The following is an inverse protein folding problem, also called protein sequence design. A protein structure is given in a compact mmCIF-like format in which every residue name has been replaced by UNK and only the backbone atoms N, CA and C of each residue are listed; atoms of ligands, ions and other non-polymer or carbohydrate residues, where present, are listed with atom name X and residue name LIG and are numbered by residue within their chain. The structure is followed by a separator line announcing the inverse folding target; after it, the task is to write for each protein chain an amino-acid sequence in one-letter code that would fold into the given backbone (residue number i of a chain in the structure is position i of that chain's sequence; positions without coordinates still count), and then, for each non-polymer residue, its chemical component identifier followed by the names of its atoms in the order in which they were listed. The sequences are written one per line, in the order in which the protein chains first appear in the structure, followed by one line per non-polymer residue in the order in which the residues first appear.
data_IF_775151287835
#
_entry.id   IF_775151287835
#
_cell.length_a   1.000
_cell.length_b   1.000
_cell.length_c   1.000
_cell.angle_alpha   90.00
_cell.angle_beta   90.00
_cell.angle_gamma   90.00
#
_symmetry.space_group_name_H-M   'P 1'
#
loop_
_entity.id
_entity.type
_entity.pdbx_description
1 polymer ?
#
# COMPACT_ATOMS: atom_id res chain seq x y z
N UNK A 1 13.26 4.93 -22.96
CA UNK A 1 12.34 3.84 -21.96
C UNK A 1 11.87 4.85 -21.01
N UNK A 2 10.80 4.59 -20.98
CA UNK A 2 9.83 5.04 -19.49
C UNK A 2 9.23 4.15 -18.53
N UNK A 3 9.01 3.73 -17.85
CA UNK A 3 8.28 2.59 -17.29
C UNK A 3 7.99 3.51 -15.95
N UNK A 4 6.09 3.35 -15.54
CA UNK A 4 5.38 4.04 -14.27
C UNK A 4 4.58 2.90 -13.85
N UNK A 5 4.57 2.70 -12.75
CA UNK A 5 3.61 1.65 -12.38
C UNK A 5 3.11 2.63 -10.93
N UNK A 6 1.95 2.73 -11.09
CA UNK A 6 0.64 3.24 -9.98
C UNK A 6 0.28 2.20 -9.25
N UNK A 7 0.14 2.59 -8.22
CA UNK A 7 -0.74 1.26 -7.42
C UNK A 7 -1.94 2.30 -6.46
N UNK A 8 -3.12 1.74 -6.10
CA UNK A 8 -3.96 2.31 -5.07
C UNK A 8 -4.52 1.27 -4.23
N UNK A 9 -4.39 1.03 -3.23
CA UNK A 9 -5.27 -0.32 -2.43
C UNK A 9 -5.95 0.08 -1.49
N UNK A 10 -7.25 0.16 -1.68
CA UNK A 10 -7.82 0.19 -0.34
C UNK A 10 -8.85 -0.36 -0.04
N UNK A 11 -9.03 -0.88 1.32
CA UNK A 11 -9.68 -2.08 2.25
C UNK A 11 -9.97 -0.84 3.45
N UNK A 12 -11.62 -1.80 3.24
CA UNK A 12 -12.51 -1.49 4.60
C UNK A 12 -13.10 -2.53 4.62
N UNK A 13 -13.15 -2.86 6.11
CA UNK A 13 -13.69 -4.43 6.87
C UNK A 13 -14.79 -3.69 7.84
N UNK A 14 -15.95 -5.09 7.61
CA UNK A 14 -16.96 -4.73 8.01
C UNK A 14 -17.07 -6.36 8.64
N UNK A 15 -18.55 -6.13 9.35
CA UNK A 15 -19.51 -7.63 9.60
C UNK A 15 -17.79 -8.55 9.99
N UNK A 16 -17.51 -8.46 11.02
CA UNK A 16 -16.87 -9.21 11.89
C UNK A 16 -17.35 -10.76 12.04
N UNK A 17 -16.91 -11.75 12.08
CA UNK A 17 -17.54 -12.95 12.44
C UNK A 17 -16.70 -13.74 13.17
N UNK A 18 -16.61 -14.83 13.80
CA UNK A 18 -16.21 -16.06 13.89
C UNK A 18 -16.30 -17.25 13.84
N UNK A 19 -15.55 -18.53 13.39
CA UNK A 19 -15.93 -19.72 13.17
C UNK A 19 -16.41 -20.45 14.29
N UNK A 20 -17.56 -20.93 13.51
CA UNK A 20 -18.49 -21.60 14.56
C UNK A 20 -17.90 -23.09 15.29
N UNK A 21 -17.13 -23.79 14.62
CA UNK A 21 -16.45 -24.78 14.81
C UNK A 21 -15.88 -25.34 13.78
N UNK A 22 -14.20 -25.56 14.04
CA UNK A 22 -13.25 -26.24 13.17
C UNK A 22 -13.41 -27.00 11.98
N UNK A 23 -13.31 -26.54 10.85
CA UNK A 23 -13.66 -27.41 9.78
C UNK A 23 -14.79 -27.39 9.18
N UNK A 24 -15.01 -26.07 9.55
CA UNK A 24 -16.99 -25.81 8.88
C UNK A 24 -16.75 -24.70 7.77
N UNK A 25 -17.65 -24.72 7.34
CA UNK A 25 -17.87 -23.20 7.19
C UNK A 25 -18.91 -22.20 7.72
N UNK A 26 -19.36 -22.68 8.42
CA UNK A 26 -20.66 -21.86 9.46
C UNK A 26 -19.63 -20.85 10.04
N UNK A 27 -20.47 -19.70 10.36
CA UNK A 27 -19.86 -18.38 11.10
C UNK A 27 -20.92 -17.73 11.66
N UNK A 28 -20.63 -17.42 13.58
CA UNK A 28 -21.15 -16.75 13.76
C UNK A 28 -20.74 -15.42 13.46
N UNK A 29 -21.63 -14.32 13.03
CA UNK A 29 -21.76 -12.87 13.06
C UNK A 29 -21.66 -12.09 14.83
N UNK A 30 -20.81 -11.69 14.62
CA UNK A 30 -20.67 -10.47 16.13
C UNK A 30 -21.88 -9.55 15.42
N UNK A 31 -22.70 -8.98 16.45
CA UNK A 31 -23.49 -7.83 16.75
C UNK A 31 -22.98 -6.33 16.86
N UNK A 32 -23.46 -5.29 16.54
CA UNK A 32 -23.47 -3.76 16.82
C UNK A 32 -23.37 -3.88 18.28
N UNK A 33 -23.37 -4.31 19.25
CA UNK A 33 -23.52 -4.61 20.33
C UNK A 33 -22.07 -5.02 21.68
N UNK A 34 -21.96 -6.17 20.77
CA UNK A 34 -20.69 -7.11 20.79
C UNK A 34 -19.18 -6.51 20.54
N UNK A 35 -19.69 -5.17 19.35
CA UNK A 35 -18.25 -4.73 18.91
C UNK A 35 -18.04 -3.51 19.31
N UNK A 36 -16.97 -3.37 20.00
CA UNK A 36 -16.76 -1.56 20.25
C UNK A 36 -15.27 -0.91 19.48
N UNK A 37 -15.73 0.19 18.67
CA UNK A 37 -14.50 0.46 18.48
C UNK A 37 -13.74 1.49 18.82
N UNK A 38 -12.55 1.78 19.02
CA UNK A 38 -12.44 3.20 19.79
C UNK A 38 -10.37 3.18 19.65
N UNK A 39 -9.67 4.11 19.45
CA UNK A 39 -8.81 4.51 19.48
C UNK A 39 -7.86 3.74 18.07
N UNK A 40 -8.32 3.32 17.04
CA UNK A 40 -7.74 2.38 15.82
C UNK A 40 -7.92 1.04 16.30
N UNK A 41 -8.51 0.29 17.68
CA UNK A 41 -8.78 -0.43 17.81
C UNK A 41 -10.25 -0.98 17.71
N UNK A 42 -10.25 -2.34 17.61
CA UNK A 42 -11.92 -2.94 17.84
C UNK A 42 -11.41 -3.91 18.89
N UNK A 43 -12.34 -3.91 20.04
CA UNK A 43 -13.04 -4.77 20.64
C UNK A 43 -14.08 -5.28 20.45
N UNK A 44 -13.89 -6.68 20.92
CA UNK A 44 -15.21 -7.67 20.70
C UNK A 44 -15.57 -8.76 21.95
N UNK A 45 -16.81 -8.65 22.62
CA UNK A 45 -16.97 -9.22 23.76
C UNK A 45 -18.23 -10.47 22.88
N UNK A 46 -17.67 -11.17 22.81
CA UNK A 46 -19.29 -12.11 22.47
C UNK A 46 -19.96 -12.60 22.65
N UNK A 47 -20.30 -12.46 23.83
CA UNK A 47 -21.58 -11.99 24.71
C UNK A 47 -22.18 -10.77 25.32
N UNK A 48 -21.69 -9.78 25.08
CA UNK A 48 -22.03 -8.46 25.70
C UNK A 48 -22.05 -7.93 26.68
N UNK A 49 -22.36 -9.22 27.77
CA UNK A 49 -21.81 -9.14 28.95
C UNK A 49 -21.66 -10.08 30.01
N UNK A 50 -21.71 -11.46 29.54
CA UNK A 50 -21.74 -12.77 29.82
C UNK A 50 -20.29 -13.09 30.30
N UNK A 51 -19.81 -14.33 30.50
CA UNK A 51 -18.75 -14.90 31.12
C UNK A 51 -17.71 -15.43 30.20
N UNK A 52 -18.04 -14.46 28.72
CA UNK A 52 -16.74 -14.74 27.32
C UNK A 52 -15.68 -13.70 27.84
N UNK A 53 -14.57 -14.16 27.73
CA UNK A 53 -13.36 -13.34 27.52
C UNK A 53 -13.13 -12.25 26.27
N UNK A 54 -13.19 -10.88 26.26
CA UNK A 54 -13.38 -10.27 25.33
C UNK A 54 -12.00 -10.34 24.82
N UNK A 55 -11.80 -9.65 23.24
CA UNK A 55 -10.59 -9.80 22.69
C UNK A 55 -10.41 -8.36 21.68
N UNK A 56 -8.99 -8.13 21.44
CA UNK A 56 -8.97 -6.67 20.76
C UNK A 56 -8.27 -7.31 19.51
N UNK A 57 -8.11 -6.61 18.58
CA UNK A 57 -7.06 -6.80 17.36
C UNK A 57 -7.56 -4.58 16.64
N UNK A 58 -5.85 -4.44 15.94
CA UNK A 58 -5.73 -3.73 15.14
C UNK A 58 -6.95 -3.49 14.30
N UNK A 59 -7.25 -1.96 13.93
CA UNK A 59 -8.51 -1.76 12.52
C UNK A 59 -7.30 -2.42 11.13
N UNK A 60 -8.17 -3.60 10.87
CA UNK A 60 -7.64 -3.87 9.65
C UNK A 60 -7.98 -2.98 8.45
N UNK A 61 -8.34 -1.91 8.37
CA UNK A 61 -8.44 -1.19 7.15
C UNK A 61 -7.26 -0.69 6.91
N UNK A 62 -7.39 -0.33 5.56
CA UNK A 62 -6.26 0.13 5.20
C UNK A 62 -6.20 1.41 3.59
N UNK A 63 -5.35 1.72 3.44
CA UNK A 63 -5.28 2.52 2.60
C UNK A 63 -3.96 2.84 2.16
N UNK A 64 -3.90 1.70 1.07
CA UNK A 64 -1.64 2.07 0.77
C UNK A 64 -1.89 2.25 -1.27
N UNK A 65 -1.21 3.24 -1.34
CA UNK A 65 -0.86 4.21 -2.53
C UNK A 65 0.99 4.13 -2.52
N UNK A 66 1.12 3.84 -4.08
CA UNK A 66 2.23 3.86 -4.15
C UNK A 66 2.82 4.80 -5.92
N UNK A 67 3.46 5.22 -6.06
CA UNK A 67 3.53 5.04 -7.61
C UNK A 67 5.35 4.95 -7.46
N UNK A 68 5.70 3.57 -8.41
CA UNK A 68 6.81 3.54 -9.15
C UNK A 68 7.45 3.88 -10.20
N UNK A 69 8.32 5.14 -10.73
CA UNK A 69 8.56 4.98 -11.96
C UNK A 69 10.53 4.89 -12.19
N UNK A 70 10.78 4.77 -13.76
CA UNK A 70 11.83 4.28 -14.26
C UNK A 70 12.01 4.79 -15.26
N UNK A 71 12.90 5.76 -15.40
CA UNK A 71 13.35 6.48 -16.89
C UNK A 71 14.72 6.04 -17.40
N UNK A 72 15.01 5.53 -18.59
CA UNK A 72 16.48 5.09 -19.16
C UNK A 72 16.27 6.01 -20.54
N UNK A 73 17.48 6.73 -20.62
CA UNK A 73 17.90 7.60 -21.82
C UNK A 73 19.23 6.62 -21.98
N UNK A 74 19.39 6.03 -23.56
CA UNK A 74 20.60 5.29 -23.81
C UNK A 74 20.81 6.31 -24.78
N UNK A 75 22.35 6.95 -24.64
CA UNK A 75 23.00 7.97 -26.12
C UNK A 75 24.29 7.68 -26.57
N UNK A 76 23.77 7.17 -27.75
CA UNK A 76 25.41 6.68 -28.06
C UNK A 76 25.95 8.13 -28.72
N UNK A 77 26.84 8.73 -28.43
CA UNK A 77 27.37 9.71 -28.53
C UNK A 77 28.64 9.70 -29.65
N UNK A 78 29.24 8.54 -29.66
CA UNK A 78 30.09 7.88 -30.38
C UNK A 78 30.05 6.18 -31.20
N UNK A 79 30.26 5.83 -32.35
CA UNK A 79 30.39 4.64 -32.82
C UNK A 79 30.84 3.71 -31.29
N UNK A 80 30.12 2.44 -30.68
CA UNK A 80 30.71 2.18 -29.80
C UNK A 80 31.23 2.51 -28.31
N UNK A 81 30.31 3.74 -28.39
CA UNK A 81 30.69 4.71 -26.82
C UNK A 81 29.30 5.29 -26.63
N UNK A 82 28.62 4.61 -25.32
CA UNK A 82 27.15 5.11 -24.82
C UNK A 82 27.61 5.64 -23.63
N UNK A 83 26.67 6.50 -23.46
CA UNK A 83 26.18 7.51 -21.99
C UNK A 83 24.30 6.74 -21.91
N UNK A 84 24.54 6.39 -20.31
CA UNK A 84 23.26 6.03 -20.11
C UNK A 84 22.71 6.97 -18.43
N UNK A 85 21.79 7.16 -18.93
CA UNK A 85 21.45 8.07 -17.46
C UNK A 85 19.91 7.44 -17.15
N UNK A 86 19.63 6.95 -16.27
CA UNK A 86 18.57 6.38 -15.54
C UNK A 86 18.12 7.12 -14.01
N UNK A 87 17.03 7.46 -14.05
CA UNK A 87 16.19 8.40 -13.15
C UNK A 87 15.39 7.35 -12.87
N UNK A 88 15.81 6.68 -11.08
CA UNK A 88 14.30 6.00 -10.41
C UNK A 88 13.90 6.47 -9.62
N UNK A 89 12.51 6.92 -9.71
CA UNK A 89 11.44 7.77 -8.66
C UNK A 89 10.45 6.46 -7.89
N UNK A 90 10.78 6.57 -6.21
CA UNK A 90 9.60 5.75 -5.50
C UNK A 90 9.09 7.00 -4.56
N UNK A 91 7.49 6.77 -4.17
CA UNK A 91 6.18 7.30 -3.41
C UNK A 91 5.58 6.03 -3.01
N UNK A 92 5.45 6.44 -1.58
CA UNK A 92 4.28 5.26 -0.99
C UNK A 92 3.58 6.12 0.24
N UNK A 93 2.44 5.79 0.35
CA UNK A 93 1.85 6.93 1.53
C UNK A 93 0.38 5.34 1.96
N UNK A 94 0.31 5.10 3.20
CA UNK A 94 -0.86 4.54 3.82
C UNK A 94 -1.36 5.04 4.75
N UNK A 95 -1.79 6.39 4.97
CA UNK A 95 -2.70 6.64 5.13
C UNK A 95 -4.06 6.44 4.56
N UNK A 96 -5.11 5.97 5.87
CA UNK A 96 -6.34 6.19 6.09
C UNK A 96 -7.22 7.05 5.60
N UNK A 97 -7.34 7.50 4.61
CA UNK A 97 -8.50 8.12 4.46
C UNK A 97 -9.96 8.11 4.61
N UNK A 98 -10.30 8.74 5.24
CA UNK A 98 -11.86 8.68 5.91
C UNK A 98 -12.57 10.19 5.26
N UNK A 99 -13.90 10.18 5.09
CA UNK A 99 -14.16 8.72 3.87
C UNK A 99 -12.96 9.17 2.52
N UNK A 100 -12.63 7.66 2.20
CA UNK A 100 -11.79 7.15 1.23
C UNK A 100 -12.60 8.06 -0.83
N UNK A 101 -11.92 8.53 -0.85
CA UNK A 101 -11.79 9.22 -2.72
C UNK A 101 -10.33 8.74 -3.89
N UNK A 102 -11.19 8.29 -4.56
CA UNK A 102 -9.95 8.06 -5.16
C UNK A 102 -8.93 9.69 -5.72
N UNK A 103 -9.83 10.72 -5.82
CA UNK A 103 -8.97 11.93 -6.15
C UNK A 103 -8.32 12.49 -5.23
N UNK A 104 -8.37 11.86 -3.51
CA UNK A 104 -7.90 12.54 -2.29
C UNK A 104 -6.39 11.32 -2.03
N UNK A 105 -6.91 10.01 -2.82
CA UNK A 105 -5.50 9.27 -2.79
C UNK A 105 -4.39 9.58 -4.03
N UNK A 106 -4.77 10.12 -5.24
CA UNK A 106 -4.02 10.62 -5.70
C UNK A 106 -3.30 12.08 -5.46
N UNK A 107 -3.77 12.90 -5.49
CA UNK A 107 -3.40 14.30 -5.08
C UNK A 107 -2.24 13.65 -3.51
N UNK A 108 -2.90 13.12 -2.58
CA UNK A 108 -2.25 12.21 -1.26
C UNK A 108 -0.51 12.17 -1.83
N UNK A 109 -0.60 11.40 -2.87
CA UNK A 109 0.15 10.54 -3.65
C UNK A 109 0.93 11.37 -4.44
N UNK A 110 0.56 12.02 -5.06
CA UNK A 110 1.71 13.61 -5.66
C UNK A 110 1.69 14.53 -4.51
N UNK A 111 1.65 14.68 -3.46
CA UNK A 111 2.36 15.69 -2.30
C UNK A 111 3.40 14.59 -1.99
N UNK A 112 2.99 13.24 -1.80
CA UNK A 112 4.11 12.63 -0.69
C UNK A 112 5.44 12.70 -1.24
N UNK A 113 6.62 12.55 -0.35
CA UNK A 113 8.07 12.74 -0.56
C UNK A 113 8.41 11.78 -1.23
N UNK A 114 8.84 12.07 -2.29
CA UNK A 114 9.31 11.05 -3.70
C UNK A 114 11.02 10.49 -3.24
N UNK A 115 11.37 9.66 -3.22
CA UNK A 115 12.55 8.74 -3.17
C UNK A 115 13.57 9.18 -4.72
N UNK A 116 14.29 9.57 -4.87
CA UNK A 116 14.85 9.99 -6.29
C UNK A 116 16.40 9.37 -6.45
N UNK A 117 16.76 8.17 -7.47
CA UNK A 117 18.00 8.02 -7.32
C UNK A 117 17.89 8.38 -9.03
N UNK A 118 19.83 8.81 -8.83
CA UNK A 118 19.91 8.75 -10.65
C UNK A 118 21.83 8.28 -10.71
N UNK A 119 21.51 7.73 -11.96
CA UNK A 119 22.53 6.72 -12.03
C UNK A 119 23.21 7.44 -13.42
N UNK A 120 24.36 7.67 -13.27
CA UNK A 120 24.98 7.68 -15.24
C UNK A 120 26.06 6.78 -14.88
N UNK A 121 25.82 5.96 -16.44
CA UNK A 121 26.74 5.04 -16.66
C UNK A 121 27.62 5.53 -18.38
N UNK A 122 28.89 5.37 -18.03
CA UNK A 122 29.67 6.33 -19.61
C UNK A 122 30.50 4.67 -20.16
N UNK A 123 30.05 4.73 -21.42
CA UNK A 123 31.04 3.37 -22.18
C UNK A 123 32.04 4.02 -22.97
N UNK A 124 33.17 4.28 -23.16
CA UNK A 124 34.00 4.39 -24.34
C UNK A 124 34.76 3.44 -25.20
N UNK A 125 34.09 3.28 -26.44
CA UNK A 125 35.05 2.33 -27.18
C UNK A 125 36.43 2.83 -28.03
N UNK A 126 37.14 2.34 -27.28
CA UNK A 126 39.30 2.55 -28.00
C UNK A 126 38.99 1.18 -29.08
N UNK A 127 39.95 1.90 -30.22
CA UNK A 127 40.44 1.38 -31.60
C UNK A 127 41.97 1.35 -31.10
N UNK A 128 42.80 0.04 -30.88
CA UNK A 128 44.35 0.53 -31.19
C UNK A 128 44.20 0.07 -32.39
#
# INVERSE_FOLDING_TARGET
QLYLQPLISHGAYSRFKELARPGSFDFNAFSADEIIHSNGEYEIDPDAAGPAESFSFDNPDFDFKSLRGNAVLRWEYKPGSTLYFVWTQNRWDDHLDEPWAFGKSVSRLADTRSDNIFMVKATYWWSL
#
